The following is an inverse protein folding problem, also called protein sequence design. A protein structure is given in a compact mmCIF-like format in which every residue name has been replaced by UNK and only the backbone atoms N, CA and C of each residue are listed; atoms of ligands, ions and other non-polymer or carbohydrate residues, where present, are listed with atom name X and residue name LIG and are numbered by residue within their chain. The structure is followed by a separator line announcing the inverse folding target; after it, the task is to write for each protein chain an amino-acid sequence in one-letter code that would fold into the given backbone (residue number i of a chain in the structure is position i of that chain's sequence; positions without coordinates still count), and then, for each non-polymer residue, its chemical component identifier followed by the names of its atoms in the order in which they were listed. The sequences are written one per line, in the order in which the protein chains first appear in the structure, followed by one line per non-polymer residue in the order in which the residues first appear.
data_IF_884557334691
#
_entry.id   IF_884557334691
#
_cell.length_a   1.000
_cell.length_b   1.000
_cell.length_c   1.000
_cell.angle_alpha   90.00
_cell.angle_beta   90.00
_cell.angle_gamma   90.00
#
_symmetry.space_group_name_H-M   'P 1'
#
loop_
_entity.id
_entity.type
_entity.pdbx_description
1 polymer ?
#
# COMPACT_ATOMS: atom_id res chain seq x y z
N UNK A 1 -10.07 5.17 -8.18
CA UNK A 1 -9.62 3.89 -8.48
C UNK A 1 -10.47 2.67 -7.91
N UNK A 2 -10.08 1.80 -8.95
CA UNK A 2 -10.67 0.10 -8.81
C UNK A 2 -9.75 -0.86 -8.91
N UNK A 3 -9.90 -1.42 -8.23
CA UNK A 3 -8.67 -3.12 -8.47
C UNK A 3 -9.58 -4.01 -8.40
N UNK A 4 -9.25 -5.12 -9.42
CA UNK A 4 -9.84 -6.64 -9.53
C UNK A 4 -8.81 -7.39 -8.11
N UNK A 5 -9.91 -8.10 -7.62
CA UNK A 5 -9.14 -8.98 -5.92
C UNK A 5 -9.34 -10.15 -6.75
N UNK A 6 -8.43 -11.10 -6.92
CA UNK A 6 -8.10 -12.42 -6.87
C UNK A 6 -8.85 -13.10 -6.21
N UNK A 7 -10.14 -14.05 -6.84
CA UNK A 7 -11.19 -14.95 -6.01
C UNK A 7 -10.98 -15.42 -4.43
N UNK A 8 -9.95 -15.98 -4.39
CA UNK A 8 -8.94 -16.80 -3.55
C UNK A 8 -8.70 -15.70 -2.43
N UNK A 9 -8.64 -14.58 -2.46
CA UNK A 9 -8.74 -13.65 -1.77
C UNK A 9 -9.97 -13.05 -0.45
N UNK A 10 -9.93 -12.62 0.52
CA UNK A 10 -10.51 -12.02 1.27
C UNK A 10 -10.67 -10.46 1.60
N UNK A 11 -11.90 -9.29 1.48
CA UNK A 11 -11.75 -8.10 1.49
C UNK A 11 -12.23 -7.88 2.31
N UNK A 12 -11.76 -7.04 3.62
CA UNK A 12 -12.30 -6.61 4.33
C UNK A 12 -11.91 -4.74 4.67
N UNK A 13 -12.83 -3.76 4.59
CA UNK A 13 -13.31 -2.68 4.27
C UNK A 13 -13.01 -1.75 5.55
N UNK A 14 -13.24 -0.62 6.39
CA UNK A 14 -13.85 0.38 6.67
C UNK A 14 -15.14 0.29 6.63
N UNK A 15 -15.90 0.14 5.61
CA UNK A 15 -17.14 0.04 5.33
C UNK A 15 -17.77 -1.66 5.59
N UNK A 16 -16.71 -2.66 6.04
CA UNK A 16 -17.51 -3.88 6.06
C UNK A 16 -17.80 -4.17 7.58
N UNK A 17 -19.93 -4.36 7.61
CA UNK A 17 -20.28 -3.77 9.25
C UNK A 17 -19.27 -4.88 10.03
N UNK A 18 -19.52 -4.46 11.41
CA UNK A 18 -18.55 -5.05 12.21
C UNK A 18 -19.15 -6.68 12.87
N UNK A 19 -20.19 -6.52 11.90
CA UNK A 19 -21.60 -8.19 12.38
C UNK A 19 -20.77 -8.80 10.93
N UNK A 20 -20.43 -8.76 10.32
CA UNK A 20 -19.74 -9.44 9.10
C UNK A 20 -18.75 -10.65 9.19
N UNK A 21 -19.43 -11.89 8.93
CA UNK A 21 -18.85 -13.47 9.13
C UNK A 21 -17.77 -12.93 8.32
N UNK A 22 -17.21 -12.53 7.31
CA UNK A 22 -15.97 -12.45 6.70
C UNK A 22 -14.66 -11.86 8.35
N UNK A 23 -15.03 -11.19 8.90
CA UNK A 23 -14.40 -10.77 9.92
C UNK A 23 -13.76 -12.13 10.82
N UNK A 24 -14.91 -12.95 10.92
CA UNK A 24 -14.35 -13.66 11.99
C UNK A 24 -13.45 -15.27 10.69
N UNK A 25 -14.03 -15.31 9.33
CA UNK A 25 -13.24 -16.02 8.70
C UNK A 25 -11.76 -15.64 8.31
N UNK A 26 -11.68 -14.25 8.75
CA UNK A 26 -10.27 -13.73 8.58
C UNK A 26 -9.45 -13.71 9.52
N UNK A 27 -10.16 -14.67 10.89
CA UNK A 27 -9.24 -15.09 12.11
C UNK A 27 -9.40 -13.55 13.19
N UNK A 28 -10.35 -12.23 12.78
CA UNK A 28 -10.46 -10.90 13.39
C UNK A 28 -11.48 -11.18 14.24
N UNK A 29 -10.96 -11.03 15.50
CA UNK A 29 -12.14 -11.67 16.86
C UNK A 29 -12.97 -10.39 17.39
N UNK A 30 -12.23 -8.90 16.87
CA UNK A 30 -13.09 -7.52 17.29
C UNK A 30 -12.95 -7.22 16.28
N UNK A 31 -13.82 -6.76 15.32
CA UNK A 31 -13.68 -6.46 14.24
C UNK A 31 -14.28 -5.10 14.17
N UNK A 32 -14.90 -4.06 15.21
CA UNK A 32 -14.94 -2.94 15.68
C UNK A 32 -13.62 -2.21 16.06
N UNK A 33 -12.70 -2.85 16.81
CA UNK A 33 -11.49 -1.59 16.95
C UNK A 33 -10.63 -2.44 15.87
N UNK A 34 -10.96 -3.57 15.27
CA UNK A 34 -9.70 -3.70 14.05
C UNK A 34 -10.25 -2.31 12.91
N UNK A 35 -11.44 -1.76 12.80
CA UNK A 35 -12.32 -0.87 11.65
C UNK A 35 -11.52 0.25 12.23
N UNK A 36 -11.51 0.61 13.61
CA UNK A 36 -10.67 1.54 14.03
C UNK A 36 -9.52 1.74 13.87
N UNK A 37 -8.75 0.87 14.25
CA UNK A 37 -7.26 0.51 13.70
C UNK A 37 -7.39 1.02 12.04
N UNK A 38 -7.88 0.49 11.71
CA UNK A 38 -7.60 0.96 9.90
C UNK A 38 -7.91 2.16 9.47
N UNK A 39 -9.14 3.44 10.45
CA UNK A 39 -9.23 4.24 10.42
C UNK A 39 -8.11 5.29 10.98
N UNK A 40 -7.63 4.72 11.92
CA UNK A 40 -6.65 5.87 12.27
C UNK A 40 -5.41 5.64 11.61
N UNK A 41 -5.03 4.71 10.79
CA UNK A 41 -3.82 4.03 9.95
C UNK A 41 -4.47 4.65 8.36
N UNK A 42 -5.45 5.41 8.63
CA UNK A 42 -5.88 6.14 6.62
C UNK A 42 -5.79 4.56 5.97
N UNK A 43 -5.69 3.45 6.38
CA UNK A 43 -6.48 2.21 5.58
C UNK A 43 -7.92 1.92 5.29
N UNK A 44 -7.96 1.88 4.38
CA UNK A 44 -9.35 1.60 4.04
C UNK A 44 -9.95 0.57 3.08
N UNK A 45 -8.86 -0.71 2.94
CA UNK A 45 -9.03 -1.96 2.85
C UNK A 45 -7.79 -2.70 3.17
N UNK A 46 -8.22 -4.06 3.34
CA UNK A 46 -7.45 -5.02 3.35
C UNK A 46 -7.46 -5.99 2.74
N UNK A 47 -6.78 -6.61 2.30
CA UNK A 47 -6.69 -7.71 1.00
C UNK A 47 -6.38 -9.22 1.62
N UNK A 48 -6.41 -9.95 2.38
CA UNK A 48 -5.77 -11.21 2.07
C UNK A 48 -5.77 -12.62 1.68
N UNK A 49 -4.57 -12.59 1.21
CA UNK A 49 -4.54 -13.40 0.32
C UNK A 49 -5.00 -15.56 0.88
N UNK A 50 -4.50 -16.35 0.31
CA UNK A 50 -5.25 -17.43 0.30
C UNK A 50 -4.04 -17.82 1.46
N UNK A 51 -2.64 -17.72 1.47
CA UNK A 51 -1.14 -17.79 2.24
C UNK A 51 -1.68 -17.06 3.47
N UNK A 52 -2.68 -16.27 4.00
CA UNK A 52 -2.68 -15.13 4.78
C UNK A 52 -2.26 -13.97 4.83
N UNK A 53 -1.37 -13.43 3.95
CA UNK A 53 -0.38 -12.27 3.89
C UNK A 53 -1.74 -11.52 3.38
N UNK A 54 -1.63 -10.22 3.95
CA UNK A 54 -2.39 -9.09 4.17
C UNK A 54 -1.89 -8.13 3.46
N UNK A 55 -2.42 -7.12 2.17
CA UNK A 55 -1.96 -5.73 1.66
C UNK A 55 -2.90 -4.95 2.19
N UNK A 56 -2.68 -3.91 2.81
CA UNK A 56 -3.29 -2.98 3.70
C UNK A 56 -3.73 -1.93 1.90
N UNK A 57 -4.33 -1.38 1.60
CA UNK A 57 -4.70 -0.48 1.24
C UNK A 57 -5.39 0.84 1.96
N UNK A 58 -4.55 1.82 1.44
CA UNK A 58 -4.64 3.13 1.80
C UNK A 58 -4.77 4.68 0.83
N UNK A 59 -5.25 5.57 1.28
CA UNK A 59 -5.51 6.52 0.57
C UNK A 59 -5.10 7.54 0.87
N UNK A 60 -4.09 8.82 1.26
CA UNK A 60 -4.10 9.51 2.59
C UNK A 60 -3.59 10.81 1.61
N UNK A 61 -4.13 11.74 2.29
CA UNK A 61 -3.91 13.22 1.89
C UNK A 61 -2.58 13.99 2.30
N UNK A 62 -1.98 14.91 1.67
CA UNK A 62 -0.52 15.19 1.94
C UNK A 62 -0.65 16.60 1.03
N UNK A 63 -0.28 17.91 2.11
CA UNK A 63 0.38 18.88 1.28
C UNK A 63 1.58 18.11 -0.24
N UNK A 64 1.97 17.86 -0.26
CA UNK A 64 3.10 17.54 -1.59
C UNK A 64 2.17 16.83 -2.17
N UNK A 65 1.26 15.60 -1.88
CA UNK A 65 0.08 14.95 -2.83
C UNK A 65 -0.66 15.54 -3.40
N UNK A 66 -1.15 17.03 -2.78
CA UNK A 66 -2.20 17.92 -3.21
C UNK A 66 -1.51 18.50 -4.07
N UNK A 67 0.22 19.57 -3.76
CA UNK A 67 0.69 20.05 -4.46
C UNK A 67 0.99 19.42 -6.06
N UNK A 68 1.47 18.18 -6.11
CA UNK A 68 1.71 17.25 -7.56
C UNK A 68 0.55 17.32 -7.87
N UNK A 69 -0.31 16.73 -7.30
CA UNK A 69 -1.94 16.22 -7.84
C UNK A 69 -1.74 14.52 -8.09
N UNK A 70 -0.92 14.27 -9.00
CA UNK A 70 -0.75 12.94 -10.01
C UNK A 70 0.61 13.05 -10.06
N UNK A 71 1.12 12.01 -10.19
CA UNK A 71 2.77 11.33 -10.86
C UNK A 71 2.85 11.77 -12.40
N UNK A 72 1.78 11.52 -12.92
CA UNK A 72 1.89 11.73 -14.28
C UNK A 72 2.58 13.76 -14.23
N UNK A 73 2.18 14.21 -13.45
CA UNK A 73 2.29 15.97 -13.73
C UNK A 73 3.71 16.21 -13.99
N UNK A 74 4.60 15.13 -12.89
CA UNK A 74 5.96 15.42 -12.86
C UNK A 74 6.50 15.23 -14.27
N UNK A 75 7.80 16.42 -14.31
CA UNK A 75 9.12 16.53 -15.28
C UNK A 75 9.64 15.30 -14.90
N UNK A 76 10.71 15.14 -15.51
CA UNK A 76 12.15 14.20 -15.09
C UNK A 76 12.97 14.23 -14.38
N UNK A 77 13.10 15.69 -13.75
CA UNK A 77 13.36 16.11 -12.57
C UNK A 77 12.59 15.85 -11.34
N UNK A 78 11.36 16.45 -11.47
CA UNK A 78 10.24 16.15 -10.51
C UNK A 78 10.29 14.68 -10.00
N UNK A 79 10.53 13.73 -11.00
CA UNK A 79 10.41 12.10 -10.81
C UNK A 79 11.84 11.85 -10.16
N UNK A 80 12.64 12.32 -10.46
CA UNK A 80 13.98 12.02 -9.16
C UNK A 80 14.06 12.55 -8.04
N UNK A 81 14.25 13.91 -7.82
CA UNK A 81 13.80 14.69 -6.44
C UNK A 81 12.43 13.67 -5.67
N UNK A 82 11.52 13.11 -6.58
CA UNK A 82 10.31 12.08 -5.57
C UNK A 82 11.02 11.26 -5.46
N UNK A 83 11.42 10.07 -5.81
CA UNK A 83 12.18 9.31 -5.21
C UNK A 83 13.58 9.59 -4.45
N UNK A 84 13.98 10.57 -4.09
CA UNK A 84 14.80 11.09 -3.18
C UNK A 84 14.55 11.21 -2.01
N UNK A 85 13.12 11.98 -2.11
CA UNK A 85 12.19 12.37 -1.70
C UNK A 85 11.69 10.98 -0.46
N UNK A 86 11.22 10.13 -1.07
CA UNK A 86 10.66 9.27 -0.52
C UNK A 86 11.72 8.00 -0.60
N UNK A 87 12.84 7.89 -0.95
CA UNK A 87 14.27 6.86 -0.18
C UNK A 87 13.76 6.73 1.21
N UNK A 88 13.76 5.53 1.63
CA UNK A 88 13.56 5.29 3.10
C UNK A 88 14.92 5.11 3.36
N UNK A 89 14.47 5.66 4.62
CA UNK A 89 16.12 5.86 5.74
C UNK A 89 15.60 6.20 6.96
N UNK A 90 16.69 5.69 8.10
CA UNK A 90 16.53 6.11 9.43
C UNK A 90 17.76 7.22 9.83
N UNK A 91 17.73 7.65 10.60
CA UNK A 91 18.77 8.78 11.07
C UNK A 91 19.83 7.85 11.93
N UNK A 92 19.68 6.41 12.23
CA UNK A 92 20.23 5.48 13.12
C UNK A 92 20.59 4.24 12.40
N UNK A 93 20.25 4.51 10.98
CA UNK A 93 20.88 3.30 10.02
C UNK A 93 19.88 2.31 10.28
N UNK A 94 18.75 2.32 11.22
CA UNK A 94 18.28 0.72 11.74
C UNK A 94 16.89 0.64 10.51
N UNK A 95 16.45 1.27 9.42
CA UNK A 95 15.79 1.34 8.61
C UNK A 95 16.55 1.44 7.25
N UNK A 96 16.49 0.24 6.32
CA UNK A 96 17.52 0.88 4.80
C UNK A 96 16.16 0.19 3.75
N UNK A 97 16.37 0.29 2.74
CA UNK A 97 14.97 0.20 1.60
C UNK A 97 16.13 0.58 0.28
N UNK A 98 14.72 0.44 -0.57
CA UNK A 98 15.10 0.58 -1.67
C UNK A 98 13.80 1.59 -2.51
N UNK A 99 14.02 2.39 -3.50
CA UNK A 99 12.75 3.33 -4.24
C UNK A 99 12.95 3.23 -5.49
N UNK A 100 12.26 1.95 -6.72
CA UNK A 100 12.10 2.58 -7.95
C UNK A 100 10.76 2.93 -7.89
N UNK A 101 11.17 3.42 -10.06
CA UNK A 101 9.54 3.47 -10.44
C UNK A 101 9.14 1.90 -10.69
N UNK A 102 7.41 1.62 -11.14
CA UNK A 102 7.06 0.38 -11.42
C UNK A 102 6.10 0.86 -12.39
N UNK A 103 6.68 0.17 -13.73
CA UNK A 103 5.46 0.48 -14.32
C UNK A 103 4.65 0.25 -14.76
N UNK A 104 3.35 0.52 -14.99
CA UNK A 104 1.59 0.44 -14.54
C UNK A 104 1.14 1.47 -16.48
N UNK A 105 0.15 0.99 -16.73
CA UNK A 105 -0.60 1.13 -17.62
C UNK A 105 -0.97 2.57 -17.92
N UNK A 106 -1.57 2.71 -17.02
CA UNK A 106 -2.53 4.29 -16.56
C UNK A 106 -1.49 5.20 -15.99
N UNK A 107 -0.52 4.77 -15.00
CA UNK A 107 -0.06 6.30 -14.06
C UNK A 107 0.85 5.53 -13.54
N UNK A 108 2.30 6.19 -13.56
CA UNK A 108 3.41 5.62 -12.87
C UNK A 108 3.45 5.44 -11.15
N UNK A 109 3.63 3.70 -10.95
CA UNK A 109 4.09 3.81 -9.41
C UNK A 109 4.92 4.00 -9.04
N UNK A 110 5.55 3.78 -7.72
CA UNK A 110 6.53 3.51 -7.29
C UNK A 110 6.39 2.14 -6.48
N UNK A 111 7.40 1.42 -5.89
CA UNK A 111 8.02 0.40 -5.39
C UNK A 111 8.88 0.63 -4.19
N UNK A 112 9.02 0.59 -3.37
CA UNK A 112 9.26 0.89 -2.23
C UNK A 112 9.66 -1.02 -0.76
N UNK A 113 10.87 -1.37 -1.22
CA UNK A 113 11.70 -2.50 -0.08
C UNK A 113 11.95 -1.48 1.02
N UNK A 114 11.63 -1.94 2.11
CA UNK A 114 12.46 -1.54 3.36
C UNK A 114 12.49 -2.85 4.15
N UNK A 115 14.07 -2.88 4.45
CA UNK A 115 13.96 -3.35 5.62
C UNK A 115 14.66 -2.56 6.92
N UNK A 116 13.73 -3.19 7.91
CA UNK A 116 14.19 -2.54 9.22
C UNK A 116 14.66 -3.77 10.66
N UNK A 117 15.51 -3.23 11.00
CA UNK A 117 16.10 -3.74 12.26
C UNK A 117 14.63 -3.51 13.63
N UNK A 118 14.20 -4.76 13.86
CA UNK A 118 12.89 -5.06 14.94
C UNK A 118 13.86 -5.03 16.37
N UNK A 119 13.98 -4.56 17.64
CA UNK A 119 15.00 -4.57 18.32
C UNK A 119 14.11 -5.12 19.23
N UNK A 120 12.57 -5.46 18.92
CA UNK A 120 12.14 -6.13 20.08
C UNK A 120 11.67 -7.91 19.13
N UNK A 121 12.10 -8.03 18.84
CA UNK A 121 12.40 -9.39 17.66
C UNK A 121 13.27 -9.77 17.17
N UNK A 122 13.49 -10.95 17.93
CA UNK A 122 14.36 -11.39 16.42
C UNK A 122 14.93 -11.61 15.02
N UNK A 123 14.92 -10.74 14.59
CA UNK A 123 15.68 -10.26 13.51
C UNK A 123 14.30 -9.48 12.39
N UNK A 124 14.89 -8.75 11.37
CA UNK A 124 14.89 -7.52 10.39
C UNK A 124 13.09 -8.12 10.22
N UNK A 125 12.77 -7.13 10.04
CA UNK A 125 11.23 -7.04 9.24
C UNK A 125 11.17 -5.93 8.14
N UNK A 126 10.45 -6.76 7.06
CA UNK A 126 10.46 -6.57 5.85
C UNK A 126 8.83 -5.93 5.53
N UNK A 127 8.98 -5.11 4.33
CA UNK A 127 8.13 -4.51 3.93
C UNK A 127 8.03 -4.22 2.16
N UNK A 128 6.99 -4.30 1.76
CA UNK A 128 6.74 -4.02 0.46
C UNK A 128 5.63 -3.30 0.05
N UNK A 129 5.51 -1.85 -0.39
CA UNK A 129 4.81 -1.08 -0.96
C UNK A 129 4.89 -0.66 -2.07
N UNK A 130 3.61 -0.98 -2.72
CA UNK A 130 3.45 -0.11 -4.29
C UNK A 130 2.61 1.17 -4.40
N UNK A 131 3.10 2.57 -4.34
CA UNK A 131 2.19 3.21 -4.50
C UNK A 131 2.11 4.44 -5.82
N UNK A 132 1.14 5.27 -5.56
CA UNK A 132 1.08 6.44 -6.51
C UNK A 132 0.60 7.54 -6.18
N UNK A 133 0.72 8.51 -6.83
CA UNK A 133 0.14 10.14 -6.45
C UNK A 133 -1.08 10.28 -7.19
N UNK A 134 -2.76 10.09 -6.90
CA UNK A 134 -3.37 10.29 -7.68
C UNK A 134 -4.86 11.12 -7.03
N UNK A 135 -5.34 11.97 -8.00
CA UNK A 135 -6.13 12.71 -7.21
C UNK A 135 -6.02 13.50 -5.96
N UNK A 136 -4.59 13.91 -5.60
CA UNK A 136 -4.35 14.66 -4.26
C UNK A 136 -3.98 14.10 -3.36
N UNK A 137 -3.70 12.42 -4.04
CA UNK A 137 -3.48 11.85 -2.71
C UNK A 137 -2.81 10.25 -2.90
N UNK A 138 -1.45 10.06 -1.82
CA UNK A 138 -0.97 8.95 -2.02
C UNK A 138 -1.71 7.56 -1.96
N UNK A 139 -1.97 6.85 -3.08
CA UNK A 139 -3.02 5.45 -2.52
C UNK A 139 -1.25 4.79 -2.59
N UNK A 140 -1.63 3.59 -1.65
CA UNK A 140 -0.53 2.53 -1.21
C UNK A 140 -1.32 1.03 -1.05
N UNK A 141 -0.26 0.35 -1.49
CA UNK A 141 -0.98 -1.21 -1.93
C UNK A 141 0.69 -1.79 -0.51
N UNK A 142 -0.14 -2.36 0.26
CA UNK A 142 1.13 -2.06 1.58
C UNK A 142 1.25 -3.74 2.52
N UNK A 143 2.13 -4.59 1.65
CA UNK A 143 2.49 -5.50 2.90
C UNK A 143 3.55 -5.02 3.51
N UNK A 144 3.02 -5.54 5.04
CA UNK A 144 3.82 -5.47 6.11
C UNK A 144 4.48 -6.84 6.06
N UNK A 145 5.83 -7.23 6.17
CA UNK A 145 6.19 -8.47 5.98
C UNK A 145 6.48 -8.94 7.38
N UNK A 146 6.62 -9.88 8.05
CA UNK A 146 7.24 -10.90 8.87
C UNK A 146 8.50 -10.73 8.88
N UNK A 147 9.24 -11.39 9.64
CA UNK A 147 10.68 -11.74 9.82
C UNK A 147 11.07 -12.12 8.36
N UNK A 148 10.81 -12.66 7.68
CA UNK A 148 10.74 -13.40 6.70
C UNK A 148 10.72 -12.61 5.18
N UNK A 149 11.72 -12.50 4.44
CA UNK A 149 11.59 -12.05 3.35
C UNK A 149 10.14 -12.12 2.55
N UNK A 150 10.15 -11.26 1.58
CA UNK A 150 8.88 -11.37 1.02
C UNK A 150 9.18 -12.36 -0.05
N UNK A 151 7.90 -13.46 -0.27
CA UNK A 151 8.27 -14.72 -0.90
C UNK A 151 7.63 -13.85 -2.78
N UNK A 152 8.33 -14.51 -3.50
CA UNK A 152 7.86 -14.60 -5.00
C UNK A 152 5.82 -14.47 -5.11
N UNK A 153 5.76 -15.34 -4.45
CA UNK A 153 4.34 -15.71 -4.68
C UNK A 153 3.55 -14.51 -4.09
N UNK A 154 3.78 -14.17 -3.01
CA UNK A 154 3.07 -13.03 -2.27
C UNK A 154 3.26 -11.66 -3.78
N UNK A 155 5.11 -11.53 -3.86
CA UNK A 155 5.04 -10.19 -5.02
C UNK A 155 3.90 -10.69 -6.24
N UNK A 156 4.43 -11.88 -6.56
CA UNK A 156 2.95 -11.63 -7.96
C UNK A 156 1.85 -11.73 -7.40
N UNK A 157 1.02 -11.51 -6.13
CA UNK A 157 0.11 -11.68 -5.64
C UNK A 157 -0.21 -9.55 -5.97
N UNK A 158 0.86 -9.31 -4.77
CA UNK A 158 0.37 -7.92 -4.99
C UNK A 158 0.49 -7.20 -6.36
N UNK A 159 1.83 -7.51 -7.22
CA UNK A 159 2.06 -6.93 -8.61
C UNK A 159 0.45 -7.32 -9.66
N UNK A 160 0.00 -8.54 -9.55
CA UNK A 160 -1.59 -8.94 -9.73
C UNK A 160 -2.98 -8.05 -9.26
N UNK A 161 -2.48 -7.31 -8.11
CA UNK A 161 -3.85 -6.62 -7.69
C UNK A 161 -3.25 -5.01 -8.33
N UNK A 162 -2.06 -4.37 -8.19
CA UNK A 162 -1.73 -3.41 -8.40
C UNK A 162 -1.92 -3.12 -9.79
N UNK A 163 -1.70 -4.28 -10.66
CA UNK A 163 -1.48 -3.94 -12.06
C UNK A 163 -3.00 -3.98 -12.98
N UNK A 164 -3.73 -5.12 -12.12
CA UNK A 164 -5.93 -4.45 -12.38
C UNK A 164 -6.10 -2.79 -12.21
N UNK A 165 -5.29 -2.25 -11.37
CA UNK A 165 -5.90 -1.13 -11.08
C UNK A 165 -6.27 0.16 -12.06
N UNK A 166 -7.51 0.37 -12.17
CA UNK A 166 -8.27 1.22 -12.99
C UNK A 166 -8.10 2.44 -12.80
N UNK A 167 -7.75 3.66 -13.25
CA UNK A 167 -8.48 4.94 -13.06
C UNK A 167 -9.48 5.02 -13.56
N UNK A 168 -10.28 5.52 -12.95
CA UNK A 168 -11.15 6.25 -13.58
C UNK A 168 -11.27 7.72 -14.09
N UNK A 169 -11.14 8.17 -15.34
CA UNK A 169 -10.82 9.77 -15.87
C UNK A 169 -11.22 10.78 -14.45
N UNK A 170 -10.34 11.41 -14.47
CA UNK A 170 -10.29 12.73 -13.44
C UNK A 170 -11.93 13.02 -13.79
N UNK A 171 -12.78 13.44 -12.71
CA UNK A 171 -13.77 14.53 -12.24
C UNK A 171 -12.68 16.22 -12.94
N UNK A 172 -13.50 16.00 -13.99
CA UNK A 172 -12.77 17.54 -14.52
C UNK A 172 -13.57 18.48 -12.95
N UNK A 173 -13.04 18.98 -12.31
CA UNK A 173 -13.22 20.22 -11.48
C UNK A 173 -14.17 21.15 -11.32
N UNK A 174 -15.09 20.79 -11.29
CA UNK A 174 -16.29 22.20 -12.08
C UNK A 174 -15.38 23.20 -11.46
#
# INVERSE_FOLDING_TARGET
MTVTIPESATVLSVDTPAGDAAWSKAGILDASEKIKEMQKNGTTAEIIAANGDTIAVAAKSSDYANSVFNLNNLDEKGKKDFLKYMEPSSMDGSTTGTITWYDHAQIPFFMIDICAENIKEEGPVYERLYGTLYDGKIVSFDLFGDTKQISEETDAFMRAVVDSAVISAFAENP
#
